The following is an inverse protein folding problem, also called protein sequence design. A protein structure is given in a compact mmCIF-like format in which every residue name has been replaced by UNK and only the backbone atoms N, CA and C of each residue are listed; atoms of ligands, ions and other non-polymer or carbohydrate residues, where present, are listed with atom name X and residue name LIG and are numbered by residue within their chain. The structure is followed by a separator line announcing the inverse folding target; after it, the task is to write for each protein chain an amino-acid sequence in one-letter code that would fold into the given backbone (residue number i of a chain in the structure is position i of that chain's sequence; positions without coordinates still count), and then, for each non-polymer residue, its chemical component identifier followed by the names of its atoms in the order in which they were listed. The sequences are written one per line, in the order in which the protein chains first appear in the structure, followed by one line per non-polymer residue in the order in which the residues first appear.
data_IF_555897498374
#
_entry.id   IF_555897498374
#
_cell.length_a   1.000
_cell.length_b   1.000
_cell.length_c   1.000
_cell.angle_alpha   90.00
_cell.angle_beta   90.00
_cell.angle_gamma   90.00
#
_symmetry.space_group_name_H-M   'P 1'
#
loop_
_entity.id
_entity.type
_entity.pdbx_description
1 polymer ?
#
# COMPACT_ATOMS: atom_id res chain seq x y z
N UNK A 1 -16.33 -15.68 -6.98
CA UNK A 1 -17.32 -14.55 -7.22
C UNK A 1 -16.28 -13.28 -7.14
N UNK A 2 -16.27 -12.53 -7.99
CA UNK A 2 -15.11 -11.47 -7.72
C UNK A 2 -15.19 -10.37 -7.39
N UNK A 3 -15.92 -10.14 -5.61
CA UNK A 3 -16.09 -9.11 -5.19
C UNK A 3 -15.64 -7.64 -5.76
N UNK A 4 -16.42 -6.88 -6.31
CA UNK A 4 -16.30 -4.92 -6.79
C UNK A 4 -15.44 -4.53 -5.44
N UNK A 5 -14.69 -5.58 -4.81
CA UNK A 5 -13.83 -4.70 -3.39
C UNK A 5 -13.03 -3.98 -3.93
N UNK A 6 -12.23 -3.07 -3.43
CA UNK A 6 -11.23 -2.16 -3.30
C UNK A 6 -10.48 -3.49 -3.81
N UNK A 7 -9.97 -3.38 -5.55
CA UNK A 7 -8.28 -4.31 -6.05
C UNK A 7 -7.19 -3.36 -5.65
N UNK A 8 -6.41 -3.85 -4.40
CA UNK A 8 -5.60 -2.97 -4.41
C UNK A 8 -4.59 -3.89 -5.11
N UNK A 9 -4.25 -3.11 -6.02
CA UNK A 9 -2.63 -3.65 -6.80
C UNK A 9 -1.36 -3.78 -5.84
N UNK A 10 -1.58 -3.27 -4.54
CA UNK A 10 -1.17 -3.53 -3.70
C UNK A 10 -0.09 -5.05 -3.43
N UNK A 11 -0.64 -5.81 -3.91
CA UNK A 11 -0.13 -7.49 -3.52
C UNK A 11 0.91 -7.19 -4.74
N UNK A 12 0.48 -6.92 -5.62
CA UNK A 12 1.66 -6.83 -6.59
C UNK A 12 2.65 -5.99 -6.87
N UNK A 13 2.21 -4.47 -6.50
CA UNK A 13 3.32 -3.63 -6.11
C UNK A 13 4.46 -3.92 -4.78
N UNK A 14 3.95 -5.43 -3.85
CA UNK A 14 4.73 -5.55 -2.85
C UNK A 14 5.50 -6.73 -4.09
N UNK A 15 5.07 -7.61 -4.19
CA UNK A 15 6.00 -8.72 -5.23
C UNK A 15 7.22 -7.96 -6.25
N UNK A 16 6.62 -7.03 -6.90
CA UNK A 16 7.76 -6.18 -7.51
C UNK A 16 8.74 -5.24 -6.93
N UNK A 17 8.38 -4.47 -5.70
CA UNK A 17 9.13 -3.99 -4.47
C UNK A 17 10.41 -5.17 -3.89
N UNK A 18 10.00 -6.72 -4.07
CA UNK A 18 10.50 -7.74 -3.20
C UNK A 18 10.29 -7.29 -1.73
N UNK A 19 9.13 -6.43 -1.08
CA UNK A 19 8.54 -6.49 0.58
C UNK A 19 7.45 -6.91 0.86
N UNK A 20 8.02 -7.31 2.08
CA UNK A 20 7.19 -8.40 2.96
C UNK A 20 5.67 -7.05 3.35
N UNK A 21 4.32 -8.01 3.75
CA UNK A 21 3.82 -7.11 4.17
C UNK A 21 3.72 -6.46 5.69
N UNK A 22 4.75 -7.02 6.26
CA UNK A 22 5.31 -6.56 7.76
C UNK A 22 5.99 -5.22 7.54
N UNK A 23 7.21 -5.44 6.57
CA UNK A 23 8.11 -4.59 6.70
C UNK A 23 7.29 -3.07 5.91
N UNK A 24 6.49 -3.43 5.46
CA UNK A 24 5.46 -1.86 4.57
C UNK A 24 4.58 -1.68 6.02
N UNK A 25 4.08 -2.65 6.68
CA UNK A 25 3.80 -1.83 7.97
C UNK A 25 4.20 -1.27 9.06
N UNK A 26 5.58 -1.50 8.90
CA UNK A 26 6.61 -1.22 10.00
C UNK A 26 6.55 0.74 9.93
N UNK A 27 7.09 0.61 8.20
CA UNK A 27 7.48 1.32 7.32
C UNK A 27 6.72 2.52 7.50
N UNK A 28 4.94 2.09 7.21
CA UNK A 28 3.92 3.10 7.13
C UNK A 28 3.25 3.35 8.24
N UNK A 29 4.06 3.22 9.95
CA UNK A 29 3.39 2.84 10.97
C UNK A 29 1.72 2.41 10.76
N UNK A 30 1.79 1.51 10.48
CA UNK A 30 -0.03 0.84 10.17
C UNK A 30 -0.10 -0.20 10.72
N UNK A 31 -0.76 -1.18 11.50
CA UNK A 31 -1.26 -2.00 11.80
C UNK A 31 -0.67 -3.00 11.01
N UNK A 32 -0.22 -4.27 11.36
CA UNK A 32 0.00 -5.46 10.38
C UNK A 32 -1.14 -6.00 9.56
N UNK A 33 -2.14 -5.80 10.55
CA UNK A 33 -3.43 -6.99 9.97
C UNK A 33 -4.07 -5.55 9.60
N UNK A 34 -4.44 -3.80 9.40
CA UNK A 34 -4.97 -3.36 8.44
C UNK A 34 -3.75 -3.12 6.95
N UNK A 35 -2.74 -3.71 7.02
CA UNK A 35 -2.52 -3.72 5.21
C UNK A 35 -2.36 -4.97 4.89
N UNK A 36 -2.91 -5.97 5.91
CA UNK A 36 -3.18 -7.35 5.02
C UNK A 36 -4.78 -7.35 5.25
N UNK A 37 -5.16 -6.55 5.43
CA UNK A 37 -6.65 -6.49 4.63
C UNK A 37 -6.79 -6.06 3.74
N UNK A 38 -5.68 -4.88 3.62
CA UNK A 38 -5.65 -3.89 2.49
C UNK A 38 -5.11 -4.51 1.18
N UNK A 39 -4.21 -5.65 1.50
CA UNK A 39 -3.71 -5.93 0.54
C UNK A 39 -4.09 -7.56 0.02
N UNK A 40 -5.33 -8.10 1.14
CA UNK A 40 -6.53 -8.47 0.37
C UNK A 40 -7.96 -8.33 0.18
N UNK A 41 -7.73 -7.05 -0.20
CA UNK A 41 -9.17 -6.25 -0.73
C UNK A 41 -10.03 -6.23 0.22
N UNK A 42 -9.99 -7.18 1.51
CA UNK A 42 -11.51 -7.09 2.97
C UNK A 42 -11.29 -5.73 3.80
N UNK A 43 -10.74 -4.60 3.48
CA UNK A 43 -10.99 -3.45 3.90
C UNK A 43 -11.99 -2.64 3.54
N UNK A 44 -12.85 -2.35 4.09
CA UNK A 44 -13.95 -2.18 3.98
C UNK A 44 -14.12 -0.55 3.96
N UNK A 45 -13.37 -0.06 4.78
CA UNK A 45 -13.11 1.68 4.93
C UNK A 45 -11.25 1.63 5.42
N UNK A 46 -10.63 2.71 4.69
CA UNK A 46 -9.46 3.42 5.06
C UNK A 46 -9.47 4.78 5.08
N UNK A 47 -9.04 5.05 6.43
CA UNK A 47 -8.46 6.45 6.68
C UNK A 47 -7.34 6.86 5.50
N UNK A 48 -7.81 8.42 5.22
CA UNK A 48 -7.03 9.06 3.98
C UNK A 48 -5.51 9.07 4.57
N UNK A 49 -5.58 9.15 5.87
CA UNK A 49 -4.46 9.48 6.37
C UNK A 49 -3.38 8.21 6.73
N UNK A 50 -4.41 6.85 6.48
CA UNK A 50 -3.61 5.81 6.49
C UNK A 50 -3.37 5.50 5.15
N UNK A 51 -4.48 5.76 3.89
CA UNK A 51 -3.58 5.73 2.76
C UNK A 51 -2.69 6.26 2.22
N UNK A 52 -2.25 7.39 3.13
CA UNK A 52 -1.24 8.59 2.71
C UNK A 52 0.08 7.78 3.22
N UNK A 53 -0.15 7.36 4.55
CA UNK A 53 0.89 7.23 4.93
C UNK A 53 1.69 5.38 4.21
N UNK A 54 0.50 4.66 3.80
CA UNK A 54 0.92 3.40 3.10
C UNK A 54 1.39 3.85 1.61
N UNK A 55 1.71 4.65 1.19
CA UNK A 55 1.66 5.02 -0.52
C UNK A 55 3.24 5.80 0.03
N UNK A 56 3.16 6.90 1.01
CA UNK A 56 4.65 7.43 1.46
C UNK A 56 5.46 6.49 1.70
N UNK A 57 4.99 5.52 2.24
CA UNK A 57 6.00 4.18 3.05
C UNK A 57 6.47 3.61 1.35
N UNK A 58 5.55 3.16 0.63
CA UNK A 58 6.32 2.50 -0.72
C UNK A 58 6.89 3.35 -1.84
N UNK A 59 6.60 4.57 -1.61
CA UNK A 59 7.64 5.53 -2.22
C UNK A 59 8.70 5.63 -1.69
N UNK A 60 8.95 5.49 -0.46
CA UNK A 60 10.11 5.35 0.17
C UNK A 60 11.14 3.92 -0.03
N UNK A 61 10.07 3.18 -0.11
CA UNK A 61 11.03 1.38 -0.52
C UNK A 61 11.13 1.48 -1.66
N UNK A 62 10.28 2.10 -2.86
CA UNK A 62 10.47 2.65 -4.17
C UNK A 62 11.92 2.96 -4.56
N UNK A 63 11.62 4.14 -3.71
CA UNK A 63 13.56 4.98 -3.86
C UNK A 63 14.88 4.22 -4.00
N UNK A 64 14.13 3.56 -2.23
CA UNK A 64 15.93 2.22 -1.34
C UNK A 64 15.86 1.02 -3.00
N UNK A 65 15.12 0.84 -3.72
CA UNK A 65 15.18 -0.25 -4.59
C UNK A 65 15.40 0.35 -6.28
N UNK A 66 15.39 1.56 -6.17
CA UNK A 66 15.46 2.49 -7.86
C UNK A 66 14.61 1.85 -9.03
N UNK A 67 13.57 0.86 -8.30
CA UNK A 67 11.76 1.26 -9.03
C UNK A 67 11.35 1.84 -9.00
N UNK A 68 11.14 2.69 -9.81
CA UNK A 68 10.16 4.20 -9.74
C UNK A 68 8.35 3.62 -9.67
N UNK A 69 8.14 3.01 -8.43
CA UNK A 69 6.64 3.55 -8.42
C UNK A 69 5.99 4.40 -8.26
N UNK A 70 5.38 5.11 -9.74
CA UNK A 70 4.68 6.40 -9.66
C UNK A 70 3.38 6.28 -9.28
N UNK A 71 3.57 6.24 -7.78
CA UNK A 71 2.13 6.46 -6.92
C UNK A 71 1.93 8.14 -7.18
N UNK A 72 1.58 8.64 -7.74
CA UNK A 72 1.00 9.63 -7.64
C UNK A 72 -0.42 9.85 -7.85
N UNK A 73 -0.72 9.78 -6.37
CA UNK A 73 -2.01 10.83 -6.01
C UNK A 73 -2.29 12.34 -6.06
N UNK A 74 -1.87 12.50 -7.42
CA UNK A 74 -2.13 14.23 -7.84
C UNK A 74 -3.35 14.18 -7.01
N UNK A 75 -3.85 14.82 -5.65
CA UNK A 75 -4.82 15.92 -4.81
C UNK A 75 -4.34 17.01 -5.29
N UNK A 76 -4.79 17.44 -6.33
CA UNK A 76 -4.44 18.83 -6.60
C UNK A 76 -6.10 19.26 -5.58
N UNK A 77 -5.46 19.87 -4.76
CA UNK A 77 -6.79 21.05 -4.16
C UNK A 77 -7.29 21.87 -4.71
#
# INVERSE_FOLDING_TARGET
MVDNGFISSLEGTLKELEITKNALAVEAKVRPATINDLVTGNAKQVNFETLKAVIDALNRKSLETNIVIFCRINFFA
#
